data_IF_589601986329
#
_entry.id   IF_589601986329
#
_cell.length_a   1.000
_cell.length_b   1.000
_cell.length_c   1.000
_cell.angle_alpha   90.00
_cell.angle_beta   90.00
_cell.angle_gamma   90.00
#
_symmetry.space_group_name_H-M   'P 1'
#
loop_
_entity.id
_entity.type
_entity.pdbx_description
1 polymer ?
#
# COMPACT_ATOMS: atom_id res chain seq x y z
N UNK A 1 21.23 25.74 -2.64
CA UNK A 1 19.49 26.37 -2.96
C UNK A 1 18.99 25.24 -1.95
N UNK A 2 18.07 25.53 -0.43
CA UNK A 2 17.31 24.73 -0.13
C UNK A 2 15.46 24.43 -0.61
N UNK A 3 15.47 23.49 -1.48
CA UNK A 3 14.24 23.06 -1.51
C UNK A 3 13.80 23.38 -0.66
N UNK A 4 12.37 24.21 -0.81
CA UNK A 4 11.29 24.18 0.19
C UNK A 4 10.20 23.22 -0.35
N UNK A 5 10.42 21.90 0.77
CA UNK A 5 9.02 21.21 0.64
C UNK A 5 7.82 21.43 1.25
N UNK A 6 6.63 21.56 -0.28
CA UNK A 6 5.38 21.76 -0.04
C UNK A 6 4.63 20.72 0.60
N UNK A 7 4.24 20.81 1.64
CA UNK A 7 3.29 19.51 2.31
C UNK A 7 1.83 20.15 1.13
N UNK A 8 1.15 19.51 0.62
CA UNK A 8 -0.12 19.45 -0.24
C UNK A 8 -1.16 18.68 0.37
N UNK A 9 -1.93 19.18 1.29
CA UNK A 9 -2.98 18.69 1.95
C UNK A 9 -4.37 18.43 0.36
N UNK A 10 -4.25 17.29 0.31
CA UNK A 10 -5.40 16.91 -0.37
C UNK A 10 -6.54 16.26 0.13
N UNK A 11 -7.85 17.23 0.09
CA UNK A 11 -8.85 16.66 0.41
C UNK A 11 -9.81 16.26 -0.53
N UNK A 12 -10.16 15.03 -0.79
CA UNK A 12 -10.94 14.11 -1.68
C UNK A 12 -12.34 13.78 -0.75
N UNK A 13 -13.37 14.49 -1.40
CA UNK A 13 -14.81 14.52 -0.90
C UNK A 13 -15.91 13.04 -1.72
N UNK A 14 -15.94 12.26 -1.18
CA UNK A 14 -16.45 10.95 -2.01
C UNK A 14 -17.77 11.43 -1.60
N UNK A 15 -18.45 11.89 -3.11
CA UNK A 15 -20.18 12.13 -3.07
C UNK A 15 -20.81 10.57 -3.19
N UNK A 16 -21.07 10.31 -2.11
CA UNK A 16 -22.22 8.72 -2.18
C UNK A 16 -23.44 9.28 -2.92
N UNK A 17 -24.02 8.65 -4.01
CA UNK A 17 -25.50 9.45 -4.68
C UNK A 17 -26.11 8.28 -3.75
N UNK A 18 -26.90 8.48 -2.92
CA UNK A 18 -28.32 8.19 -1.86
C UNK A 18 -29.52 8.56 -3.06
N UNK A 19 -29.70 7.04 -3.25
CA UNK A 19 -31.16 7.23 -4.28
C UNK A 19 -32.01 6.49 -3.26
N UNK A 20 -32.83 7.62 -2.54
CA UNK A 20 -34.11 7.75 -1.68
C UNK A 20 -35.11 6.89 -2.53
N UNK A 21 -36.10 6.12 -2.55
CA UNK A 21 -37.00 6.16 -2.78
C UNK A 21 -38.06 6.56 -2.21
N UNK A 22 -38.45 7.68 -2.53
CA UNK A 22 -39.53 8.28 -1.82
C UNK A 22 -40.97 7.86 -2.16
N UNK A 23 -41.62 6.91 -0.91
CA UNK A 23 -43.36 6.76 -0.76
C UNK A 23 -44.02 8.16 -1.33
N UNK A 24 -44.90 8.44 -1.92
CA UNK A 24 -46.00 9.35 -2.15
C UNK A 24 -47.08 9.24 -0.82
N UNK A 25 -47.15 10.25 0.04
CA UNK A 25 -48.73 10.82 0.49
C UNK A 25 -48.62 12.02 0.48
N UNK A 26 -49.94 12.82 -0.40
CA UNK A 26 -50.01 13.95 -1.18
C UNK A 26 -50.08 14.83 0.51
N UNK A 27 -50.03 16.37 0.14
CA UNK A 27 -50.59 17.38 0.55
C UNK A 27 -50.64 18.85 -0.31
N UNK A 28 -51.71 19.87 -0.66
CA UNK A 28 -51.45 20.59 -1.03
C UNK A 28 -51.30 22.05 -1.06
N UNK A 29 -50.20 22.80 -1.85
CA UNK A 29 -49.42 23.90 -0.95
C UNK A 29 -48.31 24.38 -2.15
N UNK A 30 -48.77 25.47 -3.00
CA UNK A 30 -47.71 27.00 -3.43
C UNK A 30 -47.12 26.40 -4.48
N UNK A 31 -47.06 27.21 -5.72
CA UNK A 31 -46.30 26.96 -6.62
C UNK A 31 -44.41 28.27 -6.22
N UNK A 32 -44.15 28.29 -5.73
CA UNK A 32 -42.70 28.84 -5.45
C UNK A 32 -41.34 27.88 -5.73
N UNK A 33 -41.82 26.08 -5.44
CA UNK A 33 -40.71 25.43 -5.10
C UNK A 33 -40.13 24.34 -6.62
N UNK A 34 -41.02 25.02 -7.28
CA UNK A 34 -40.35 24.64 -8.85
C UNK A 34 -39.35 24.95 -9.45
N UNK A 35 -39.77 26.25 -9.53
CA UNK A 35 -38.71 26.54 -9.60
C UNK A 35 -36.97 27.16 -8.92
N UNK A 36 -37.00 26.97 -7.83
CA UNK A 36 -36.06 27.05 -6.88
C UNK A 36 -35.48 25.15 -7.12
N UNK A 37 -36.38 24.35 -7.66
CA UNK A 37 -35.97 22.87 -7.84
C UNK A 37 -34.84 22.89 -8.83
N UNK A 38 -35.52 23.60 -10.10
CA UNK A 38 -35.03 23.94 -11.35
C UNK A 38 -33.73 24.60 -11.60
N UNK A 39 -33.72 25.78 -10.66
CA UNK A 39 -32.30 26.33 -10.64
C UNK A 39 -31.27 25.58 -10.20
N UNK A 40 -31.51 25.08 -8.99
CA UNK A 40 -30.51 24.00 -8.31
C UNK A 40 -29.98 23.25 -9.56
N UNK A 41 -30.82 22.76 -10.07
CA UNK A 41 -30.33 21.44 -10.61
C UNK A 41 -29.74 22.14 -12.03
N UNK A 42 -30.11 22.95 -12.46
CA UNK A 42 -29.28 23.81 -13.88
C UNK A 42 -27.49 24.83 -12.89
N UNK A 43 -27.73 24.10 -11.73
CA UNK A 43 -26.39 24.92 -10.81
C UNK A 43 -25.58 23.97 -10.70
N UNK A 44 -26.57 22.51 -10.68
CA UNK A 44 -25.60 21.43 -10.06
C UNK A 44 -25.16 20.37 -11.71
N UNK A 45 -25.92 20.57 -12.52
CA UNK A 45 -25.68 20.24 -14.27
C UNK A 45 -24.45 21.40 -14.82
N UNK A 46 -23.94 22.36 -14.15
CA UNK A 46 -22.96 23.46 -14.89
C UNK A 46 -22.03 23.13 -14.03
N UNK A 47 -21.88 23.02 -12.80
CA UNK A 47 -21.09 22.89 -11.86
C UNK A 47 -20.63 20.82 -12.64
N UNK A 48 -21.24 20.25 -12.74
CA UNK A 48 -21.01 18.76 -13.28
C UNK A 48 -19.87 18.81 -14.55
N UNK A 49 -20.11 20.11 -15.38
CA UNK A 49 -20.22 20.45 -16.42
C UNK A 49 -18.47 20.26 -16.91
N UNK A 50 -17.90 21.74 -15.53
CA UNK A 50 -16.73 21.80 -15.60
C UNK A 50 -15.40 20.54 -14.40
N UNK A 51 -15.23 20.22 -15.79
CA UNK A 51 -14.20 19.46 -15.40
C UNK A 51 -12.91 19.38 -16.19
N UNK A 52 -12.45 20.49 -16.75
CA UNK A 52 -11.01 20.35 -17.34
C UNK A 52 -10.50 19.41 -18.02
N UNK A 53 -10.30 18.46 -17.08
CA UNK A 53 -9.53 16.98 -17.84
C UNK A 53 -10.81 16.03 -18.50
N UNK A 54 -12.56 16.10 -18.26
CA UNK A 54 -13.36 15.73 -18.71
C UNK A 54 -13.56 15.87 -20.11
N UNK A 55 -13.13 17.05 -20.38
CA UNK A 55 -13.28 17.17 -22.27
C UNK A 55 -12.16 17.06 -22.92
N UNK A 56 -10.88 16.61 -22.72
CA UNK A 56 -9.87 16.24 -23.14
C UNK A 56 -9.58 14.77 -23.51
N UNK A 57 -10.25 13.94 -22.55
CA UNK A 57 -10.40 12.63 -21.85
C UNK A 57 -11.60 11.91 -23.22
N UNK A 58 -12.94 12.64 -23.27
CA UNK A 58 -14.04 12.05 -23.63
C UNK A 58 -13.40 12.28 -25.11
N UNK A 59 -12.88 13.60 -25.63
CA UNK A 59 -12.75 13.72 -26.94
C UNK A 59 -11.77 12.49 -27.70
N UNK A 60 -10.55 12.60 -26.78
CA UNK A 60 -9.91 11.33 -27.31
C UNK A 60 -9.94 9.59 -27.34
N UNK A 61 -11.02 9.43 -26.40
CA UNK A 61 -11.56 7.93 -25.92
C UNK A 61 -12.99 7.70 -27.43
N UNK A 62 -13.76 9.37 -27.78
CA UNK A 62 -14.77 9.10 -28.81
C UNK A 62 -14.10 9.17 -30.16
N UNK A 63 -12.82 9.40 -30.22
CA UNK A 63 -11.72 9.23 -31.93
C UNK A 63 -11.16 8.18 -31.71
N UNK A 64 -11.23 7.60 -30.77
CA UNK A 64 -10.44 5.94 -30.74
C UNK A 64 -11.93 4.35 -30.38
N UNK A 65 -12.47 4.72 -31.36
CA UNK A 65 -13.52 3.61 -31.59
C UNK A 65 -12.03 2.34 -32.36
N UNK A 66 -12.24 1.13 -32.31
CA UNK A 66 -11.79 0.55 -33.11
C UNK A 66 -13.18 0.10 -34.31
N UNK A 67 -12.97 -0.13 -35.36
CA UNK A 67 -13.94 0.04 -36.38
C UNK A 67 -14.36 -1.41 -36.37
N UNK A 68 -13.95 -2.53 -35.23
CA UNK A 68 -14.73 -4.50 -35.30
C UNK A 68 -14.91 -4.42 -33.56
N UNK A 69 -15.39 -4.87 -33.14
CA UNK A 69 -16.04 -5.78 -31.92
C UNK A 69 -15.00 -6.71 -31.11
N UNK A 70 -14.07 -6.98 -32.23
CA UNK A 70 -13.63 -8.43 -31.94
C UNK A 70 -11.74 -8.70 -31.49
N UNK A 71 -11.43 -7.00 -31.77
CA UNK A 71 -10.00 -6.81 -31.24
C UNK A 71 -9.79 -6.60 -29.91
N UNK A 72 -10.68 -6.03 -29.07
CA UNK A 72 -10.34 -5.21 -27.94
C UNK A 72 -9.71 -6.53 -26.73
N UNK A 73 -9.67 -8.02 -26.96
CA UNK A 73 -9.32 -8.98 -26.22
C UNK A 73 -7.24 -8.89 -27.10
N UNK A 74 -7.01 -8.39 -27.82
CA UNK A 74 -6.06 -8.43 -28.42
C UNK A 74 -5.00 -7.34 -28.08
N UNK A 75 -5.78 -6.25 -27.21
CA UNK A 75 -4.77 -5.32 -26.52
C UNK A 75 -4.76 -5.71 -25.30
N UNK A 76 -4.94 -6.59 -24.47
CA UNK A 76 -4.53 -6.92 -23.00
C UNK A 76 -3.12 -7.96 -22.83
N UNK A 77 -1.89 -8.17 -23.27
CA UNK A 77 -1.44 -8.96 -23.25
C UNK A 77 -1.36 -10.00 -21.89
N UNK A 78 -1.41 -11.62 -21.55
CA UNK A 78 -1.44 -12.13 -21.18
C UNK A 78 -0.40 -12.39 -20.33
N UNK A 79 -1.25 -12.17 -18.97
CA UNK A 79 0.21 -12.10 -18.00
C UNK A 79 0.21 -13.36 -17.50
N UNK A 80 1.66 -13.58 -17.46
CA UNK A 80 2.01 -15.27 -16.67
C UNK A 80 2.61 -15.20 -15.53
N UNK A 81 2.04 -16.23 -14.83
CA UNK A 81 2.83 -16.58 -13.43
C UNK A 81 3.07 -17.56 -13.92
N UNK A 82 4.68 -17.82 -13.19
CA UNK A 82 6.04 -19.16 -12.74
C UNK A 82 5.87 -19.06 -11.25
N UNK A 83 6.36 -20.13 -10.76
CA UNK A 83 6.49 -20.53 -9.18
C UNK A 83 7.93 -20.84 -8.54
N UNK A 84 8.79 -20.15 -8.49
CA UNK A 84 9.93 -20.53 -7.87
C UNK A 84 10.15 -20.56 -6.64
N UNK A 85 11.06 -21.93 -6.31
CA UNK A 85 12.18 -21.98 -4.21
C UNK A 85 13.13 -20.72 -4.97
N UNK A 86 13.01 -19.75 -3.60
CA UNK A 86 14.17 -19.08 -3.19
C UNK A 86 15.17 -19.38 -2.30
N UNK A 87 14.50 -20.34 -1.09
CA UNK A 87 15.19 -20.66 0.09
C UNK A 87 14.25 -21.65 0.81
N UNK A 88 15.34 -22.72 0.96
CA UNK A 88 15.19 -23.63 1.85
C UNK A 88 15.78 -23.52 3.51
N UNK A 89 14.59 -23.38 4.41
CA UNK A 89 15.22 -22.75 5.98
C UNK A 89 14.81 -24.00 6.87
N UNK A 90 15.48 -24.94 7.31
CA UNK A 90 15.33 -26.40 7.72
C UNK A 90 14.40 -27.07 7.06
N UNK A 91 12.90 -27.14 7.90
CA UNK A 91 12.13 -27.73 6.92
C UNK A 91 10.91 -27.07 6.24
N UNK A 92 11.58 -25.54 6.22
CA UNK A 92 10.42 -24.57 5.18
C UNK A 92 10.86 -24.30 3.89
N UNK A 93 10.44 -24.84 2.91
CA UNK A 93 10.36 -24.10 1.59
C UNK A 93 9.67 -23.38 1.45
N UNK A 94 10.58 -21.96 0.84
CA UNK A 94 9.81 -20.68 0.76
C UNK A 94 9.63 -20.26 -1.13
N UNK A 95 8.51 -20.01 -1.50
CA UNK A 95 8.66 -19.66 -2.78
C UNK A 95 7.91 -18.74 -2.96
N UNK A 96 8.10 -18.00 -4.13
CA UNK A 96 7.69 -16.58 -4.94
C UNK A 96 7.16 -17.10 -6.17
N UNK A 97 5.96 -16.06 -6.55
CA UNK A 97 5.18 -16.31 -7.85
C UNK A 97 5.41 -14.62 -8.60
N UNK A 98 5.73 -15.55 -9.66
CA UNK A 98 6.50 -13.74 -10.56
C UNK A 98 5.53 -13.89 -11.74
N UNK A 99 4.88 -12.62 -11.65
CA UNK A 99 3.94 -12.19 -12.39
C UNK A 99 4.28 -11.36 -13.60
N UNK A 100 4.21 -11.13 -15.14
CA UNK A 100 4.98 -11.02 -15.78
C UNK A 100 4.53 -10.56 -16.95
N UNK A 101 4.68 -10.13 -18.25
CA UNK A 101 3.99 -9.99 -19.70
C UNK A 101 5.57 -10.43 -20.22
N UNK A 102 5.92 -11.62 -21.08
CA UNK A 102 6.94 -12.05 -21.82
C UNK A 102 7.21 -10.54 -22.35
N UNK A 103 8.75 -10.42 -22.77
CA UNK A 103 8.80 -9.11 -22.87
C UNK A 103 10.06 -10.00 -23.87
N UNK A 104 10.02 -8.63 -25.26
CA UNK A 104 10.65 -9.11 -26.62
C UNK A 104 12.32 -9.06 -26.30
N UNK A 105 13.12 -9.57 -27.17
CA UNK A 105 14.70 -10.26 -26.80
C UNK A 105 15.32 -8.72 -26.62
N UNK A 106 14.54 -7.68 -26.66
CA UNK A 106 15.26 -6.75 -26.46
C UNK A 106 14.82 -5.48 -25.72
N UNK A 107 13.78 -5.74 -25.31
CA UNK A 107 12.77 -4.98 -23.99
C UNK A 107 13.63 -4.43 -23.41
N UNK A 108 13.39 -3.28 -22.76
CA UNK A 108 14.04 -2.59 -21.55
C UNK A 108 13.84 -3.35 -20.17
N UNK A 109 14.68 -3.53 -19.49
CA UNK A 109 14.74 -4.34 -18.30
C UNK A 109 13.45 -3.60 -17.36
N UNK A 110 12.58 -4.48 -16.89
CA UNK A 110 11.38 -4.11 -15.91
C UNK A 110 11.87 -3.64 -14.69
N UNK A 111 10.90 -2.81 -14.14
CA UNK A 111 10.97 -2.34 -12.41
C UNK A 111 10.29 -3.68 -11.65
N UNK A 112 10.77 -4.16 -10.84
CA UNK A 112 10.36 -5.39 -9.99
C UNK A 112 9.32 -4.18 -8.41
N UNK A 113 8.25 -4.92 -8.38
CA UNK A 113 7.54 -4.79 -7.00
C UNK A 113 6.93 -6.37 -6.58
N UNK A 114 8.10 -6.22 -5.67
CA UNK A 114 8.21 -7.25 -4.36
C UNK A 114 6.90 -7.47 -3.19
N UNK A 115 5.52 -8.11 -3.51
CA UNK A 115 4.62 -8.24 -2.45
C UNK A 115 4.81 -9.23 -1.30
N UNK A 116 4.73 -8.59 -0.11
CA UNK A 116 4.58 -9.45 1.40
C UNK A 116 2.96 -9.63 1.65
N UNK A 117 2.70 -10.73 1.89
CA UNK A 117 1.37 -10.84 2.54
C UNK A 117 0.86 -10.59 3.73
N UNK A 118 -0.71 -10.30 4.39
CA UNK A 118 -0.74 -10.44 5.28
C UNK A 118 -0.76 -11.53 6.13
N UNK A 119 -1.86 -11.08 7.17
CA UNK A 119 -1.95 -12.15 8.34
C UNK A 119 -1.42 -12.38 9.55
N UNK A 120 -0.92 -11.40 10.28
CA UNK A 120 -0.74 -11.23 11.32
C UNK A 120 0.44 -11.98 11.84
N UNK A 121 1.92 -12.28 10.58
CA UNK A 121 2.94 -13.16 10.52
C UNK A 121 1.98 -14.87 11.38
N UNK A 122 0.65 -15.31 11.69
CA UNK A 122 0.08 -16.04 11.50
C UNK A 122 -0.17 -17.26 11.06
N UNK A 123 -1.10 -16.43 9.48
CA UNK A 123 -1.39 -16.73 8.20
C UNK A 123 -1.41 -16.57 7.05
N UNK A 124 -1.76 -17.01 5.97
CA UNK A 124 -1.73 -15.93 4.75
C UNK A 124 -0.81 -16.89 3.82
N UNK A 125 -1.01 -16.39 2.59
CA UNK A 125 -0.13 -17.38 1.34
C UNK A 125 0.11 -16.23 0.04
N UNK A 126 1.09 -16.06 -0.33
CA UNK A 126 1.73 -14.96 -1.33
C UNK A 126 0.79 -15.20 -3.11
N UNK A 127 -0.02 -16.38 -2.70
CA UNK A 127 -1.13 -16.65 -4.06
C UNK A 127 -2.62 -16.76 -3.86
N UNK A 128 -2.87 -15.91 -2.47
CA UNK A 128 -4.14 -15.31 -2.21
C UNK A 128 -4.83 -14.73 -3.29
N UNK A 129 -5.99 -15.38 -3.78
CA UNK A 129 -6.45 -14.89 -5.02
C UNK A 129 -6.88 -13.29 -5.04
N UNK A 130 -6.94 -13.17 -3.79
CA UNK A 130 -7.54 -11.46 -3.27
C UNK A 130 -6.53 -10.36 -4.05
N UNK A 131 -5.29 -11.03 -4.13
CA UNK A 131 -4.21 -10.23 -4.17
C UNK A 131 -3.83 -9.78 -6.43
N UNK A 132 -4.41 -10.87 -7.04
CA UNK A 132 -4.17 -11.56 -8.20
C UNK A 132 -4.90 -9.83 -9.17
N UNK A 133 -5.85 -9.38 -8.89
CA UNK A 133 -5.80 -8.06 -9.86
C UNK A 133 -5.23 -7.35 -9.41
N UNK A 134 -4.39 -7.36 -8.82
CA UNK A 134 -3.35 -6.12 -8.35
C UNK A 134 -1.75 -6.38 -8.99
N UNK A 135 -1.75 -8.04 -8.84
CA UNK A 135 -0.73 -8.31 -9.35
C UNK A 135 -0.34 -8.06 -10.91
N UNK A 136 -1.41 -8.27 -11.57
CA UNK A 136 -2.07 -7.81 -12.89
C UNK A 136 -2.31 -6.83 -13.63
N UNK A 137 -2.69 -6.19 -12.68
CA UNK A 137 -2.79 -4.66 -13.19
C UNK A 137 -1.08 -3.84 -13.19
N UNK A 138 -0.75 -4.33 -11.70
CA UNK A 138 0.90 -3.67 -12.17
C UNK A 138 2.00 -4.20 -13.52
N UNK A 139 1.34 -5.83 -13.60
CA UNK A 139 2.49 -6.72 -14.82
C UNK A 139 1.77 -5.84 -16.19
N UNK A 140 0.85 -5.42 -15.90
CA UNK A 140 -0.09 -4.53 -17.15
C UNK A 140 0.59 -3.50 -17.37
N UNK A 141 1.26 -2.94 -16.58
CA UNK A 141 1.62 -1.32 -16.58
C UNK A 141 3.51 -1.73 -16.37
N UNK A 142 3.87 -2.80 -17.22
CA UNK A 142 5.21 -3.08 -17.14
C UNK A 142 6.12 -3.34 -16.38
N UNK A 143 5.41 -3.73 -15.10
CA UNK A 143 6.21 -4.27 -13.94
C UNK A 143 6.45 -6.03 -13.73
N UNK A 144 7.46 -6.40 -13.52
CA UNK A 144 7.86 -7.32 -12.98
C UNK A 144 7.04 -7.52 -11.23
N UNK A 145 6.41 -8.37 -11.39
CA UNK A 145 5.56 -8.31 -9.95
C UNK A 145 5.88 -9.78 -9.46
N UNK A 146 6.47 -9.83 -8.14
CA UNK A 146 6.74 -10.64 -7.62
C UNK A 146 6.22 -11.00 -5.85
N UNK A 147 5.17 -12.01 -5.48
CA UNK A 147 4.31 -12.21 -4.65
C UNK A 147 5.77 -13.48 -3.80
N UNK A 148 5.81 -13.57 -2.43
CA UNK A 148 6.67 -13.73 -1.87
C UNK A 148 6.02 -14.61 -0.62
N UNK A 149 6.93 -15.82 -0.27
CA UNK A 149 6.91 -16.06 0.72
C UNK A 149 7.87 -15.80 1.91
N UNK A 150 6.68 -15.82 3.46
CA UNK A 150 7.55 -15.60 4.50
C UNK A 150 7.12 -16.44 5.94
N UNK A 151 8.37 -17.22 6.77
CA UNK A 151 7.05 -17.93 7.78
C UNK A 151 6.89 -17.14 8.88
N UNK A 152 5.35 -17.58 9.09
CA UNK A 152 4.67 -17.30 9.82
C UNK A 152 4.86 -17.18 11.28
N UNK A 153 6.05 -16.80 11.94
CA UNK A 153 6.48 -17.31 13.00
C UNK A 153 5.04 -17.22 14.06
N UNK A 154 4.67 -15.65 14.45
CA UNK A 154 3.38 -16.11 15.40
C UNK A 154 2.40 -17.37 15.15
N UNK A 155 2.46 -18.04 14.23
CA UNK A 155 1.49 -19.18 13.81
C UNK A 155 1.73 -20.70 14.32
N UNK A 156 3.33 -20.75 14.77
CA UNK A 156 3.89 -22.07 15.14
C UNK A 156 3.75 -22.07 17.01
N UNK A 157 3.15 -20.54 17.34
CA UNK A 157 3.20 -20.49 18.80
C UNK A 157 2.11 -20.26 19.74
N UNK A 158 2.31 -21.39 20.63
CA UNK A 158 0.98 -21.61 21.49
C UNK A 158 0.65 -20.72 22.26
N UNK A 159 0.39 -19.98 22.58
CA UNK A 159 -0.38 -19.49 23.88
C UNK A 159 -1.25 -19.63 24.93
N UNK A 160 -0.05 -20.92 25.69
CA UNK A 160 -0.91 -21.53 27.11
C UNK A 160 -1.45 -20.79 27.60
N UNK A 161 -1.27 -19.75 27.92
CA UNK A 161 -1.23 -18.18 29.00
C UNK A 161 -1.14 -16.96 28.10
N UNK A 162 -2.00 -16.05 28.56
CA UNK A 162 -1.98 -14.73 27.62
C UNK A 162 -0.86 -14.27 28.03
N UNK A 163 0.33 -13.95 27.53
CA UNK A 163 1.63 -12.83 27.06
C UNK A 163 1.59 -12.00 28.06
N UNK A 164 2.63 -11.81 28.62
CA UNK A 164 2.60 -10.35 29.68
C UNK A 164 2.90 -9.37 28.35
N UNK A 165 3.02 -8.03 28.28
CA UNK A 165 3.44 -6.69 26.85
C UNK A 165 4.37 -7.35 26.88
N UNK A 166 5.89 -7.49 27.32
CA UNK A 166 6.78 -7.57 27.38
C UNK A 166 7.32 -9.06 26.55
N UNK A 167 6.75 -9.95 27.19
CA UNK A 167 6.75 -11.31 26.07
C UNK A 167 6.00 -11.16 24.81
N UNK A 168 4.87 -10.48 24.63
CA UNK A 168 4.78 -10.53 23.45
C UNK A 168 5.28 -9.83 22.22
N UNK A 169 5.78 -8.50 23.03
CA UNK A 169 6.57 -7.55 22.01
C UNK A 169 7.56 -8.17 21.60
N UNK A 170 8.32 -8.92 22.61
CA UNK A 170 9.73 -9.56 22.03
C UNK A 170 9.65 -10.72 21.03
N UNK A 171 8.42 -11.66 20.92
CA UNK A 171 8.02 -12.39 20.14
C UNK A 171 7.50 -11.81 18.97
N UNK A 172 7.03 -10.80 18.71
CA UNK A 172 6.37 -10.26 17.83
C UNK A 172 7.87 -9.78 16.88
N UNK A 173 8.62 -9.17 18.07
CA UNK A 173 9.74 -8.39 16.81
C UNK A 173 10.28 -9.70 16.29
N UNK A 174 10.99 -10.78 16.90
CA UNK A 174 11.24 -12.02 16.57
C UNK A 174 10.38 -12.84 15.27
N UNK A 175 9.37 -12.52 15.23
CA UNK A 175 8.24 -13.05 13.97
C UNK A 175 8.75 -11.85 12.42
N UNK A 176 8.77 -10.50 13.33
CA UNK A 176 8.91 -9.51 12.15
C UNK A 176 10.52 -9.73 11.77
N UNK A 177 11.52 -9.94 12.61
CA UNK A 177 12.78 -9.87 11.89
C UNK A 177 12.89 -11.32 10.99
N UNK A 178 12.34 -12.11 11.68
CA UNK A 178 12.38 -13.62 10.33
C UNK A 178 11.69 -13.24 9.39
N UNK A 179 10.76 -12.35 8.98
CA UNK A 179 9.66 -12.07 8.08
C UNK A 179 10.86 -11.11 7.01
N UNK A 180 11.34 -10.28 7.72
CA UNK A 180 12.35 -9.37 7.00
C UNK A 180 13.53 -9.93 6.28
N UNK A 181 13.95 -11.05 7.21
CA UNK A 181 15.13 -11.68 6.64
C UNK A 181 14.62 -12.70 5.40
N UNK A 182 13.39 -12.94 5.40
CA UNK A 182 12.65 -13.91 3.96
C UNK A 182 12.46 -13.11 2.96
N UNK A 183 11.91 -11.89 3.24
CA UNK A 183 11.81 -10.63 2.36
C UNK A 183 13.43 -10.28 1.95
N UNK A 184 14.85 -10.04 2.54
CA UNK A 184 16.02 -10.14 1.99
C UNK A 184 16.48 -10.90 1.10
N UNK A 185 16.24 -12.34 1.21
CA UNK A 185 16.68 -13.63 0.73
C UNK A 185 15.69 -13.45 -0.41
N UNK A 186 14.39 -13.29 -0.50
CA UNK A 186 13.70 -13.26 -2.17
C UNK A 186 14.48 -12.29 -2.67
N UNK A 187 14.90 -11.04 -1.86
CA UNK A 187 15.41 -9.98 -2.88
C UNK A 187 17.10 -10.44 -3.26
N UNK A 188 17.96 -10.83 -2.61
CA UNK A 188 19.15 -11.45 -2.41
C UNK A 188 18.57 -12.04 -3.88
N UNK A 189 17.77 -13.19 -3.80
CA UNK A 189 17.60 -14.04 -5.41
C UNK A 189 16.46 -13.12 -6.85
N UNK A 190 16.09 -12.38 -6.22
CA UNK A 190 15.43 -11.18 -7.50
C UNK A 190 16.55 -10.63 -8.12
N UNK A 191 17.62 -10.57 -7.56
CA UNK A 191 18.62 -9.67 -7.90
C UNK A 191 19.62 -10.21 -8.79
N UNK A 192 19.69 -11.41 -8.25
CA UNK A 192 20.53 -12.86 -9.02
C UNK A 192 19.69 -13.22 -10.32
N UNK A 193 18.70 -13.15 -10.54
CA UNK A 193 17.57 -13.34 -11.49
C UNK A 193 18.20 -11.90 -12.96
N UNK A 194 18.36 -10.79 -12.85
CA UNK A 194 18.54 -10.11 -13.54
C UNK A 194 18.45 -9.86 -14.81
N UNK A 195 19.25 -10.70 -15.33
CA UNK A 195 20.10 -11.32 -17.13
C UNK A 195 18.40 -11.91 -17.32
N UNK A 196 17.98 -13.21 -16.33
CA UNK A 196 16.88 -13.92 -16.84
C UNK A 196 15.87 -13.76 -16.88
N UNK A 197 15.55 -13.06 -15.87
CA UNK A 197 14.26 -12.27 -16.27
C UNK A 197 13.51 -10.78 -16.54
N UNK A 198 14.93 -10.26 -17.38
CA UNK A 198 15.39 -8.92 -17.85
C UNK A 198 14.55 -8.12 -16.90
N UNK A 199 15.13 -7.89 -15.66
CA UNK A 199 14.73 -7.10 -14.63
C UNK A 199 16.02 -5.99 -14.25
N UNK A 200 15.10 -4.81 -13.72
CA UNK A 200 16.26 -3.69 -13.60
C UNK A 200 16.45 -3.83 -11.91
N UNK A 201 17.60 -4.38 -11.43
CA UNK A 201 17.69 -4.82 -9.73
C UNK A 201 17.80 -3.21 -8.77
N UNK A 202 18.16 -1.95 -9.47
CA UNK A 202 18.05 -0.89 -8.92
C UNK A 202 16.69 -0.13 -8.83
N UNK A 203 15.92 -1.04 -9.52
CA UNK A 203 14.41 -0.88 -9.48
C UNK A 203 13.34 -1.62 -9.10
N UNK A 204 13.88 -1.96 -7.67
CA UNK A 204 13.31 -3.22 -6.78
C UNK A 204 12.01 -2.31 -5.56
N UNK A 205 11.32 -2.87 -5.62
CA UNK A 205 10.52 -2.11 -4.75
C UNK A 205 9.40 -2.79 -4.27
N UNK A 206 9.04 -2.37 -3.01
CA UNK A 206 8.78 -3.89 -2.11
C UNK A 206 7.12 -3.22 -1.35
N UNK A 207 6.54 -3.76 -1.02
CA UNK A 207 4.89 -3.70 -1.19
C UNK A 207 4.23 -5.24 0.00
N UNK A 208 3.35 -4.39 0.79
CA UNK A 208 2.68 -5.61 1.72
C UNK A 208 1.75 -4.92 2.30
N UNK A 209 0.81 -5.99 2.49
CA UNK A 209 -0.33 -5.64 3.73
C UNK A 209 -0.17 -6.20 4.96
N UNK A 210 -1.11 -5.53 5.74
CA UNK A 210 -0.83 -5.36 7.07
C UNK A 210 0.88 -5.84 7.84
N UNK A 211 0.32 -7.18 8.14
CA UNK A 211 1.73 -7.89 8.78
C UNK A 211 3.15 -8.00 7.64
N UNK A 212 2.76 -7.93 6.19
CA UNK A 212 3.28 -7.84 5.20
C UNK A 212 3.82 -6.62 5.11
N UNK A 213 3.18 -5.29 5.48
CA UNK A 213 3.35 -4.01 5.41
C UNK A 213 4.24 -3.76 6.59
N UNK A 214 4.01 -3.99 7.20
CA UNK A 214 4.72 -4.22 8.90
C UNK A 214 6.13 -4.89 7.92
N UNK A 215 6.40 -6.09 7.17
CA UNK A 215 7.77 -6.19 6.92
C UNK A 215 8.63 -5.71 6.04
N UNK A 216 7.72 -4.55 5.29
CA UNK A 216 8.43 -4.25 3.88
C UNK A 216 8.69 -2.96 5.01
N UNK A 217 8.39 -2.06 5.52
CA UNK A 217 8.71 -0.82 6.32
C UNK A 217 9.72 -1.05 7.48
N UNK A 218 9.94 -2.54 8.08
CA UNK A 218 10.98 -2.58 8.84
C UNK A 218 12.10 -3.13 8.12
N UNK A 219 12.14 -3.63 6.73
CA UNK A 219 13.27 -3.76 6.10
C UNK A 219 13.95 -2.64 5.30
N UNK A 220 13.11 -1.79 4.82
CA UNK A 220 13.91 -0.44 4.32
C UNK A 220 14.12 0.16 5.95
N UNK A 221 13.28 0.35 6.94
CA UNK A 221 14.18 1.11 8.03
C UNK A 221 15.11 0.72 8.62
N UNK A 222 15.38 -1.19 8.58
CA UNK A 222 16.82 -2.02 8.87
C UNK A 222 17.63 -1.55 8.25
N UNK A 223 17.62 -1.28 6.81
CA UNK A 223 18.56 -0.81 5.63
C UNK A 223 18.93 0.59 5.92
N UNK A 224 18.21 1.53 6.47
CA UNK A 224 18.52 2.94 6.12
C UNK A 224 19.55 2.97 7.81
N UNK A 225 18.82 1.91 8.58
CA UNK A 225 19.76 2.29 10.05
C UNK A 225 21.02 1.27 10.08
N UNK A 226 21.43 0.73 9.28
CA UNK A 226 22.45 0.00 9.27
C UNK A 226 22.50 -1.18 10.04
N UNK A 227 21.53 -2.07 10.31
CA UNK A 227 20.71 -3.09 11.36
C UNK A 227 21.47 -4.39 10.69
N UNK A 228 21.79 -4.81 11.84
CA UNK A 228 22.36 -6.65 11.46
C UNK A 228 22.41 -7.37 10.55
N UNK A 229 20.83 -7.30 10.49
CA UNK A 229 19.89 -7.92 9.48
C UNK A 229 19.67 -7.59 8.17
N UNK A 230 20.43 -6.32 7.91
CA UNK A 230 20.43 -5.75 6.49
C UNK A 230 21.44 -6.65 5.31
N UNK A 231 22.64 -7.34 6.02
CA UNK A 231 23.66 -8.01 5.95
C UNK A 231 23.12 -9.03 4.70
N UNK A 232 21.89 -9.42 4.99
CA UNK A 232 21.04 -10.33 4.00
C UNK A 232 20.86 -9.78 2.43
N UNK A 233 21.03 -8.66 2.62
CA UNK A 233 20.88 -7.85 0.98
C UNK A 233 22.39 -7.40 0.41
N UNK A 234 22.53 -7.76 -1.22
CA UNK A 234 23.52 -7.52 -2.02
C UNK A 234 23.98 -6.33 -1.10
N UNK A 235 25.49 -5.93 -1.42
CA UNK A 235 26.61 -4.87 -0.86
C UNK A 235 25.83 -3.65 -1.08
N UNK A 236 25.55 -2.62 -1.05
CA UNK A 236 25.65 -1.35 -1.83
C UNK A 236 23.44 -1.08 -1.99
N UNK A 237 22.99 -2.48 -1.91
CA UNK A 237 21.39 -2.58 -2.30
C UNK A 237 20.60 -1.26 -1.76
N UNK A 238 19.92 -0.99 -2.34
CA UNK A 238 18.84 0.19 -2.11
C UNK A 238 17.34 -0.75 -2.59
N UNK A 239 16.44 -0.41 -1.99
CA UNK A 239 15.00 0.00 -2.68
C UNK A 239 14.41 0.76 -3.26
N UNK A 240 14.11 0.88 -4.44
CA UNK A 240 13.35 2.13 -4.78
C UNK A 240 12.44 2.56 -4.68
N UNK A 241 11.92 2.10 -3.66
CA UNK A 241 10.03 2.19 -2.99
C UNK A 241 9.71 1.81 -2.38
N UNK A 242 8.43 2.08 -1.21
CA UNK A 242 7.95 0.88 -0.87
C UNK A 242 6.04 1.72 -0.49
N UNK A 243 5.55 0.56 -0.70
CA UNK A 243 3.91 0.71 -0.55
C UNK A 243 3.34 -0.23 0.38
N UNK A 244 2.82 0.70 1.33
CA UNK A 244 2.63 -0.35 2.50
C UNK A 244 1.02 0.12 2.47
N UNK A 245 0.13 -0.76 2.83
CA UNK A 245 -1.36 -1.50 3.15
C UNK A 245 -1.73 -1.19 4.49
N UNK A 246 -1.93 -0.56 5.73
CA UNK A 246 -2.17 -0.35 7.04
C UNK A 246 -0.86 -1.30 7.82
N UNK A 247 0.15 -0.43 7.79
CA UNK A 247 1.55 -0.60 8.18
C UNK A 247 2.27 -0.36 9.66
N UNK A 248 3.07 -0.51 10.16
CA UNK A 248 3.43 -0.03 11.07
C UNK A 248 5.17 -0.11 11.17
N UNK A 249 6.39 0.56 12.01
CA UNK A 249 7.44 0.10 12.22
C UNK A 249 7.71 -0.02 13.59
N UNK A 250 8.20 -1.74 13.81
CA UNK A 250 8.16 -1.71 15.13
C UNK A 250 10.06 -1.12 15.73
N UNK A 251 10.41 0.08 16.78
CA UNK A 251 10.92 0.44 17.56
C UNK A 251 10.87 0.81 18.76
N UNK A 252 12.07 0.30 19.81
CA UNK A 252 11.82 1.20 20.80
C UNK A 252 11.70 2.55 21.14
N UNK A 253 12.64 3.49 20.64
CA UNK A 253 12.74 4.72 20.59
C UNK A 253 11.65 5.58 19.47
N UNK A 254 11.82 6.87 19.00
CA UNK A 254 11.27 7.51 18.21
C UNK A 254 11.79 7.08 16.65
N UNK A 255 10.92 7.15 15.83
CA UNK A 255 11.78 7.02 14.40
C UNK A 255 12.60 7.71 14.30
N UNK A 256 14.06 7.40 13.91
CA UNK A 256 15.19 7.69 13.32
C UNK A 256 15.44 7.11 12.30
N UNK A 257 15.96 7.89 10.99
CA UNK A 257 16.45 7.36 10.13
C UNK A 257 18.59 8.33 9.92
N UNK A 258 19.22 7.18 9.60
CA UNK A 258 20.58 7.65 9.60
C UNK A 258 20.54 8.03 8.23
N UNK A 259 20.44 7.00 7.28
CA UNK A 259 20.26 7.22 5.52
C UNK A 259 19.07 7.42 5.17
N UNK A 260 18.77 8.52 4.45
CA UNK A 260 17.77 8.66 3.52
C UNK A 260 17.11 7.35 3.42
N UNK A 261 15.71 7.22 3.28
CA UNK A 261 15.10 6.52 3.05
C UNK A 261 14.31 6.90 1.40
N UNK A 262 14.05 5.80 0.66
CA UNK A 262 13.52 5.45 -0.22
C UNK A 262 12.02 6.42 -0.15
N UNK A 263 11.37 6.54 -1.76
CA UNK A 263 10.16 6.59 -1.53
C UNK A 263 8.77 6.08 -0.74
N UNK A 264 8.02 6.48 0.03
CA UNK A 264 7.41 5.79 0.52
C UNK A 264 5.93 5.88 0.64
N UNK A 265 4.87 5.52 0.10
CA UNK A 265 3.66 5.19 -0.07
C UNK A 265 2.97 4.89 1.36
N UNK A 266 1.77 5.32 1.80
CA UNK A 266 1.31 4.64 3.05
C UNK A 266 0.10 4.74 2.92
N UNK A 267 -0.94 3.91 3.24
CA UNK A 267 -2.56 3.71 2.77
C UNK A 267 -2.85 3.44 3.92
N UNK A 268 -3.69 4.00 4.92
CA UNK A 268 -4.08 3.60 6.60
C UNK A 268 -5.37 3.96 6.86
N UNK A 269 -6.21 3.26 7.52
CA UNK A 269 -7.69 3.83 7.89
C UNK A 269 -7.45 4.24 9.52
N UNK A 270 -7.43 5.60 9.48
CA UNK A 270 -7.29 6.42 10.77
C UNK A 270 -8.02 5.67 12.53
N UNK A 271 -8.83 4.65 12.04
CA UNK A 271 -9.62 4.02 13.05
C UNK A 271 -9.57 2.58 12.92
N UNK A 272 -8.47 1.90 12.27
CA UNK A 272 -7.79 1.14 12.47
C UNK A 272 -7.59 0.12 14.16
N UNK A 273 -8.08 -0.66 14.55
CA UNK A 273 -8.10 -1.51 15.65
C UNK A 273 -7.57 -2.36 15.38
N UNK A 274 -6.35 -2.73 14.47
CA UNK A 274 -5.62 -3.84 14.68
C UNK A 274 -4.15 -3.52 14.01
N UNK A 275 -3.45 -2.81 13.27
CA UNK A 275 -2.54 -1.97 13.11
C UNK A 275 -2.82 -0.83 13.91
N UNK A 276 -1.71 0.19 14.71
CA UNK A 276 -2.27 1.33 15.06
C UNK A 276 -1.70 2.07 13.64
N UNK A 277 -3.10 3.31 13.64
CA UNK A 277 -2.17 4.33 12.40
C UNK A 277 -1.29 5.32 13.17
N UNK A 278 -1.61 5.80 14.12
CA UNK A 278 -0.40 6.59 14.81
C UNK A 278 0.66 5.71 15.36
N UNK A 279 0.18 5.03 16.73
CA UNK A 279 1.33 4.25 17.46
C UNK A 279 0.39 3.72 18.91
N UNK A 280 1.42 2.54 19.14
CA UNK A 280 1.31 1.82 20.19
C UNK A 280 2.47 1.44 20.99
N UNK A 281 3.12 2.27 21.69
CA UNK A 281 4.07 2.07 21.95
C UNK A 281 4.10 2.74 23.74
N UNK A 282 4.93 1.93 24.48
CA UNK A 282 5.39 1.50 25.56
C UNK A 282 6.55 2.48 25.83
N UNK A 283 6.96 3.55 27.15
CA UNK A 283 8.20 3.61 26.93
C UNK A 283 9.01 2.71 27.47
N UNK A 284 10.50 2.76 27.14
CA UNK A 284 11.13 1.49 27.67
C UNK A 284 11.57 0.17 27.26
N UNK A 285 10.03 -0.08 26.73
CA UNK A 285 9.77 -1.49 25.84
C UNK A 285 9.42 -1.25 24.28
N UNK A 286 9.03 -0.33 24.08
CA UNK A 286 8.98 -0.15 22.53
C UNK A 286 7.45 -0.33 22.36
N UNK A 287 7.48 -0.45 20.70
CA UNK A 287 6.12 -0.84 20.00
C UNK A 287 6.00 -0.45 18.75
N UNK A 288 4.79 -0.14 18.38
CA UNK A 288 4.56 0.11 16.54
C UNK A 288 4.19 1.40 16.37
N UNK A 289 4.92 1.77 15.69
CA UNK A 289 4.56 3.24 15.05
C UNK A 289 4.02 3.43 13.44
N UNK A 290 2.81 3.76 13.40
CA UNK A 290 1.97 3.72 12.01
C UNK A 290 2.42 4.28 11.38
N UNK A 291 1.51 4.38 10.53
CA UNK A 291 1.80 5.26 9.28
C UNK A 291 1.85 6.89 9.50
N UNK A 292 0.93 7.36 10.07
CA UNK A 292 0.93 8.61 10.46
C UNK A 292 2.61 8.91 11.31
N UNK A 293 2.96 8.39 12.27
CA UNK A 293 4.58 8.06 12.83
C UNK A 293 5.52 8.26 11.82
N UNK A 294 5.47 7.34 10.99
CA UNK A 294 6.25 7.19 10.10
C UNK A 294 6.35 8.47 8.60
N UNK A 295 4.97 8.90 8.20
CA UNK A 295 4.87 9.86 7.39
C UNK A 295 5.52 11.39 8.25
N UNK A 296 5.36 11.20 9.58
CA UNK A 296 5.88 12.36 10.59
C UNK A 296 7.35 11.99 10.45
N UNK A 297 8.15 11.34 10.40
CA UNK A 297 9.29 11.27 11.01
C UNK A 297 9.85 11.38 9.19
N UNK A 298 9.24 10.91 8.31
CA UNK A 298 10.16 11.21 6.96
C UNK A 298 9.96 12.99 6.58
N UNK A 299 8.68 13.28 6.88
CA UNK A 299 8.31 14.93 6.88
C UNK A 299 9.47 16.06 7.26
N UNK A 300 10.10 15.57 8.30
CA UNK A 300 11.53 15.88 9.30
C UNK A 300 12.82 15.56 8.43
N UNK A 301 12.87 14.81 7.10
CA UNK A 301 14.17 14.50 6.13
C UNK A 301 13.72 15.70 5.05
N UNK A 302 12.52 15.99 5.35
CA UNK A 302 11.87 16.82 3.34
C UNK A 302 12.09 15.29 2.80
N UNK A 303 11.79 13.98 3.11
CA UNK A 303 12.21 13.01 2.33
C UNK A 303 10.17 12.69 1.67
N UNK A 304 10.95 12.33 0.76
CA UNK A 304 9.42 11.41 -0.39
C UNK A 304 8.75 10.77 0.37
N UNK A 305 7.39 11.07 0.42
CA UNK A 305 5.89 10.30 1.13
C UNK A 305 5.00 10.68 0.82
N UNK A 306 3.83 9.73 0.30
CA UNK A 306 2.48 9.74 0.00
C UNK A 306 1.70 9.44 1.36
N UNK A 307 1.01 9.95 2.46
CA UNK A 307 0.49 9.35 3.48
C UNK A 307 -1.21 9.39 2.73
N UNK A 308 -2.10 8.62 2.43
CA UNK A 308 -3.07 8.58 2.15
C UNK A 308 -3.74 7.85 3.30
N UNK A 309 -4.36 8.83 3.99
CA UNK A 309 -5.50 8.76 4.93
C UNK A 309 -6.92 8.46 4.77
N UNK A 310 -7.38 7.35 5.60
CA UNK A 310 -8.88 7.30 5.39
C UNK A 310 -9.19 7.47 6.48
N UNK A 311 -10.64 8.42 6.80
CA UNK A 311 -11.14 8.99 7.71
C UNK A 311 -12.10 7.70 8.34
N UNK A 312 -12.08 7.54 9.59
CA UNK A 312 -12.81 6.54 9.99
C UNK A 312 -13.08 5.08 9.43
N UNK A 313 -11.91 4.42 8.34
CA UNK A 313 -12.07 3.52 7.59
C UNK A 313 -10.80 2.31 9.06
N UNK A 314 -11.02 1.32 9.21
CA UNK A 314 -10.54 0.53 10.07
C UNK A 314 -8.74 -0.11 9.27
N UNK A 315 -9.23 -1.81 9.42
CA UNK A 315 -7.97 -2.62 9.20
C UNK A 315 -8.56 -3.09 7.49
N UNK A 316 -9.62 -2.85 7.05
CA UNK A 316 -10.00 -3.14 5.83
C UNK A 316 -9.11 -2.40 4.68
N UNK A 317 -8.20 -1.49 5.33
CA UNK A 317 -7.50 -0.92 4.23
C UNK A 317 -5.91 -1.24 4.08
N UNK A 318 -5.92 -2.82 4.92
CA UNK A 318 -4.98 -3.53 4.79
C UNK A 318 -5.25 -4.57 3.22
N UNK A 319 -6.14 -4.29 2.33
CA UNK A 319 -6.60 -4.84 1.15
C UNK A 319 -7.49 -3.61 0.18
N UNK A 320 -8.34 -3.13 0.76
CA UNK A 320 -9.16 -2.63 -0.24
C UNK A 320 -8.30 -1.36 -1.64
N UNK A 321 -7.12 -0.68 -1.27
CA UNK A 321 -6.20 0.14 -2.12
C UNK A 321 -5.96 -0.42 -3.12
N UNK A 322 -5.92 -1.89 -3.16
CA UNK A 322 -4.93 -2.93 -3.96
C UNK A 322 -6.23 -3.02 -5.08
N UNK A 323 -7.67 -2.57 -4.91
CA UNK A 323 -8.37 -2.26 -5.81
C UNK A 323 -8.74 -1.40 -6.49
N UNK A 324 -9.14 -0.25 -5.42
CA UNK A 324 -10.02 1.04 -5.34
C UNK A 324 -8.64 2.35 -6.07
N UNK A 325 -7.28 2.26 -5.48
CA UNK A 325 -6.61 3.00 -5.64
C UNK A 325 -5.31 2.65 -6.54
N UNK A 326 -5.16 1.82 -7.61
CA UNK A 326 -4.47 1.30 -8.49
C UNK A 326 -3.93 2.36 -9.44
N UNK A 327 -4.68 4.07 -9.24
CA UNK A 327 -3.99 4.66 -10.27
C UNK A 327 -3.48 5.64 -9.18
N UNK A 328 -3.56 5.64 -7.96
CA UNK A 328 -2.86 6.27 -7.31
C UNK A 328 -1.20 6.10 -7.09
N UNK A 329 -1.35 4.55 -6.94
CA UNK A 329 0.06 3.51 -6.79
C UNK A 329 0.33 3.74 -7.94
N UNK A 330 -0.07 3.67 -8.83
CA UNK A 330 0.59 3.20 -10.24
C UNK A 330 1.29 5.39 -10.50
N UNK A 331 0.52 6.10 -9.87
CA UNK A 331 1.07 7.09 -10.06
C UNK A 331 2.69 7.74 -9.13
N UNK A 332 1.95 7.30 -8.06
CA UNK A 332 3.57 7.51 -7.20
C UNK A 332 4.87 6.56 -7.72
N UNK A 333 4.10 5.06 -7.99
CA UNK A 333 6.01 4.83 -8.50
C UNK A 333 6.02 5.09 -10.05
N UNK A 334 5.18 5.56 -10.65
CA UNK A 334 5.78 6.16 -12.36
C UNK A 334 6.29 7.95 -11.67
N UNK A 335 6.16 8.36 -10.71
CA UNK A 335 6.41 9.76 -10.66
C UNK A 335 7.75 10.15 -9.27
N UNK A 336 7.11 9.88 -8.48
CA UNK A 336 8.21 9.44 -7.36
C UNK A 336 9.11 8.50 -7.25
N UNK A 337 8.94 7.14 -7.76
CA UNK A 337 10.36 6.39 -7.69
C UNK A 337 10.92 6.28 -8.75
N UNK A 338 10.34 6.00 -10.11
CA UNK A 338 10.61 5.78 -11.60
C UNK A 338 11.30 7.39 -11.37
N UNK A 339 10.46 8.05 -11.51
CA UNK A 339 10.68 9.29 -12.09
C UNK A 339 11.29 10.31 -11.30
N UNK A 340 11.87 10.09 -9.87
CA UNK A 340 12.60 10.14 -8.98
C UNK A 340 12.51 12.03 -8.94
N UNK A 341 10.81 11.84 -8.23
CA UNK A 341 10.84 13.74 -8.35
C UNK A 341 9.71 13.09 -6.56
N UNK A 342 11.11 13.89 -5.53
CA UNK A 342 10.58 13.66 -4.49
C UNK A 342 9.02 15.02 -4.01
N UNK A 343 8.40 14.21 -3.78
CA UNK A 343 7.09 15.15 -2.95
C UNK A 343 6.58 14.41 -1.87
N UNK A 344 6.25 15.65 -0.83
CA UNK A 344 5.50 14.86 0.32
C UNK A 344 3.80 15.35 0.12
N UNK A 345 3.37 13.85 0.20
CA UNK A 345 1.89 14.48 0.21
C UNK A 345 0.68 13.95 1.14
N UNK A 346 0.18 14.51 1.77
CA UNK A 346 -0.64 13.70 2.29
C UNK A 346 -2.36 14.12 1.70
N UNK A 347 -2.82 12.72 1.41
CA UNK A 347 -3.82 12.72 1.28
C UNK A 347 -5.42 12.30 2.44
N UNK A 348 -6.06 13.18 2.66
CA UNK A 348 -7.45 12.75 3.99
C UNK A 348 -8.75 12.53 2.68
N UNK A 349 -8.83 11.10 3.15
CA UNK A 349 -10.10 10.63 2.20
C UNK A 349 -11.11 10.67 3.50
N UNK A 350 -12.45 11.22 2.96
CA UNK A 350 -13.46 11.24 4.41
C UNK A 350 -14.70 11.10 3.56
N UNK A 351 -16.15 10.56 4.80
CA UNK A 351 -17.41 10.77 3.88
C UNK A 351 -18.13 11.58 4.57
N UNK A 352 -18.13 12.44 3.79
CA UNK A 352 -19.25 13.94 4.80
C UNK A 352 -20.29 13.08 5.62
N UNK A 353 -20.48 13.38 6.62
CA UNK A 353 -21.89 13.18 7.75
C UNK A 353 -21.35 11.40 8.00
N UNK A 354 -20.79 11.07 7.67
CA UNK A 354 -19.87 9.53 8.71
C UNK A 354 -19.71 9.48 10.34
N UNK A 355 -20.34 8.88 10.98
CA UNK A 355 -20.02 9.08 12.41
C UNK A 355 -18.67 9.09 12.49
N UNK A 356 -18.27 9.51 13.71
CA UNK A 356 -16.84 9.60 14.28
C UNK A 356 -17.13 7.96 15.19
N UNK A 357 -15.79 7.62 14.93
CA UNK A 357 -15.25 6.13 15.39
C UNK A 357 -13.90 6.37 16.59
N UNK A 358 -14.38 5.40 17.44
CA UNK A 358 -13.00 5.77 18.17
C UNK A 358 -11.89 5.67 17.48
N UNK A 359 -10.17 6.47 17.36
CA UNK A 359 -9.46 6.67 16.80
C UNK A 359 -8.75 5.97 17.78
N UNK A 360 -8.88 5.95 19.37
CA UNK A 360 -7.46 5.87 20.13
C UNK A 360 -7.07 4.13 20.39
N UNK A 361 -6.03 3.56 20.11
CA UNK A 361 -5.64 2.45 20.13
C UNK A 361 -4.29 2.39 21.23
N UNK A 362 -4.10 1.32 21.79
CA UNK A 362 -3.33 1.41 22.62
C UNK A 362 -2.50 -0.18 22.25
N UNK A 363 -1.25 -0.69 23.13
CA UNK A 363 -0.75 -1.97 23.16
C UNK A 363 -1.43 -2.99 23.80
N UNK A 364 -2.40 -2.17 24.90
CA UNK A 364 -3.23 -3.38 24.79
C UNK A 364 -4.06 -4.03 24.18
N UNK A 365 -4.49 -3.19 23.41
CA UNK A 365 -5.68 -3.10 22.18
C UNK A 365 -5.25 -4.25 21.31
N UNK A 366 -3.89 -3.88 20.99
CA UNK A 366 -3.20 -4.29 19.99
C UNK A 366 -2.66 -6.06 20.49
N UNK A 367 -2.17 -5.71 21.91
CA UNK A 367 -2.45 -7.46 22.17
C UNK A 367 -3.66 -8.00 22.09
N UNK A 368 -4.25 -7.52 23.17
CA UNK A 368 -6.04 -8.73 22.62
C UNK A 368 -6.45 -9.14 21.52
N UNK A 369 -6.06 -8.35 20.66
CA UNK A 369 -6.84 -8.01 19.11
C UNK A 369 -5.66 -9.35 18.30
N UNK A 370 -4.39 -9.69 18.96
CA UNK A 370 -3.68 -10.61 17.96
C UNK A 370 -2.76 -11.94 19.25
N UNK A 371 -3.97 -12.02 19.88
CA UNK A 371 -3.65 -12.78 20.86
C UNK A 371 -4.42 -13.95 21.34
#
# INVERSE_FOLDING_TARGET
MKATGHTVIIRTMLAAALTASAALTGCSGSPSSAQEVSDRNRDAQEAAAYNPYATTTRAAIDSWRPETPGTVEAYFPEVVKETEVFAIKGADTLRLDRYFIPAAADSIPSPVVVYVFGGGFRFGSRDEQMYTSYFEFLARNGYTVVSTDYRPMLGRISFEKRPSPVEFMDILQGAIDTAVVDLYDATEYIVRQEREWNIDPEKIIISGSSAGAITVLQAEYYRCNGHGLASHLPEGFSYAGVVSFAGAISEKKRLEWQDAPCPIMLFHGNADGIVPFRKAHIPVLGGLWGSESVAQSLDRLDASCWLYEIDNAGHEIASLPMTRNLYDIAGFLSRQVLGARPLSVHTLESVPGAPDVKKNFSVLDYIRNNT
#
